data_IF_840035565504
#
_entry.id   IF_840035565504
#
_cell.length_a   1.000
_cell.length_b   1.000
_cell.length_c   1.000
_cell.angle_alpha   90.00
_cell.angle_beta   90.00
_cell.angle_gamma   90.00
#
_symmetry.space_group_name_H-M   'P 1'
#
loop_
_entity.id
_entity.type
_entity.pdbx_description
1 polymer ?
#
# COMPACT_ATOMS: atom_id res chain seq x y z
N UNK A 1 -14.82 -5.82 -27.82
CA UNK A 1 -15.23 -4.87 -27.22
C UNK A 1 -14.61 -4.70 -25.71
N UNK A 2 -13.62 -3.34 -25.80
CA UNK A 2 -12.89 -2.74 -24.40
C UNK A 2 -13.60 -2.66 -23.93
N UNK A 3 -13.88 -3.21 -22.49
CA UNK A 3 -14.51 -2.68 -21.24
C UNK A 3 -13.35 -2.00 -20.52
N UNK A 4 -13.69 -0.81 -21.20
CA UNK A 4 -13.25 0.59 -20.44
C UNK A 4 -13.31 0.49 -19.22
N UNK A 5 -11.91 0.41 -18.16
CA UNK A 5 -12.03 0.09 -16.58
C UNK A 5 -12.68 1.43 -16.15
N UNK A 6 -14.26 1.31 -15.32
CA UNK A 6 -14.54 2.28 -15.05
C UNK A 6 -13.61 2.87 -13.97
N UNK A 7 -13.33 3.84 -14.01
CA UNK A 7 -12.31 4.52 -12.53
C UNK A 7 -13.46 4.99 -11.94
N UNK A 8 -13.09 4.06 -11.03
CA UNK A 8 -13.93 4.46 -9.78
C UNK A 8 -13.17 5.94 -9.35
N UNK A 9 -14.31 6.78 -8.85
CA UNK A 9 -13.32 8.32 -8.73
C UNK A 9 -13.80 8.29 -6.96
N UNK A 10 -13.19 7.61 -6.40
CA UNK A 10 -13.20 7.82 -4.79
C UNK A 10 -13.23 9.14 -4.44
N UNK A 11 -14.31 9.66 -4.36
CA UNK A 11 -14.18 11.28 -3.38
C UNK A 11 -13.81 10.85 -2.09
N UNK A 12 -12.54 11.63 -1.83
CA UNK A 12 -11.69 11.65 -0.23
C UNK A 12 -11.30 12.72 0.20
N UNK A 13 -11.23 13.18 1.70
CA UNK A 13 -10.98 14.24 1.77
C UNK A 13 -8.97 14.35 2.15
N UNK A 14 -8.92 15.47 1.65
CA UNK A 14 -7.41 15.95 1.50
C UNK A 14 -6.92 16.17 2.61
N UNK A 15 -6.69 15.58 3.58
CA UNK A 15 -6.40 16.78 5.14
C UNK A 15 -4.30 17.13 4.84
N UNK A 16 -3.94 17.24 3.69
CA UNK A 16 -2.47 17.89 3.16
C UNK A 16 -3.02 19.24 3.02
N UNK A 17 -4.85 19.54 2.07
CA UNK A 17 -4.83 21.05 1.79
C UNK A 17 -5.59 21.07 2.59
N UNK A 18 -5.78 21.25 3.94
CA UNK A 18 -7.06 21.26 5.18
C UNK A 18 -6.40 22.85 5.51
N UNK A 19 -7.25 23.76 5.70
CA UNK A 19 -7.19 25.37 6.22
C UNK A 19 -7.59 24.86 8.11
N UNK A 20 -6.41 24.13 8.50
CA UNK A 20 -6.79 24.31 10.06
C UNK A 20 -6.81 25.58 11.22
N UNK A 21 -6.74 26.68 10.45
CA UNK A 21 -6.98 28.05 10.71
C UNK A 21 -8.92 28.05 10.93
N UNK A 22 -9.20 27.95 9.44
CA UNK A 22 -10.82 27.80 9.45
C UNK A 22 -11.24 26.88 10.37
N UNK A 23 -10.83 25.86 10.59
CA UNK A 23 -11.45 24.71 11.05
C UNK A 23 -11.19 24.99 12.97
N UNK A 24 -10.49 25.86 13.18
CA UNK A 24 -10.33 25.94 14.51
C UNK A 24 -11.37 27.06 15.09
N UNK A 25 -11.05 27.83 13.83
CA UNK A 25 -12.17 29.28 13.98
C UNK A 25 -13.70 28.81 13.87
N UNK A 26 -14.18 28.19 13.03
CA UNK A 26 -15.27 27.43 13.05
C UNK A 26 -15.88 26.59 13.94
N UNK A 27 -14.95 25.85 14.62
CA UNK A 27 -15.43 24.97 15.64
C UNK A 27 -15.03 25.86 16.91
N UNK A 28 -14.84 26.45 17.54
CA UNK A 28 -14.27 27.52 18.70
C UNK A 28 -15.64 28.64 18.86
N UNK A 29 -16.41 28.67 17.62
CA UNK A 29 -17.54 29.96 17.76
C UNK A 29 -18.88 28.96 18.34
N UNK A 30 -18.62 27.47 18.09
CA UNK A 30 -19.55 26.94 18.87
C UNK A 30 -19.97 26.85 20.57
N UNK A 31 -21.20 27.10 21.12
CA UNK A 31 -21.20 27.32 22.97
C UNK A 31 -21.27 26.19 23.55
N UNK A 32 -20.15 25.00 23.09
CA UNK A 32 -20.53 24.00 23.71
C UNK A 32 -21.01 23.93 25.20
N UNK A 33 -21.04 24.34 26.01
CA UNK A 33 -20.92 24.52 27.59
C UNK A 33 -22.67 25.04 27.61
N UNK A 34 -23.14 25.59 26.79
CA UNK A 34 -24.60 25.46 26.59
C UNK A 34 -25.35 24.14 25.51
N UNK A 35 -24.51 24.17 24.21
CA UNK A 35 -25.20 22.72 23.86
C UNK A 35 -24.88 21.53 24.26
N UNK A 36 -24.46 21.12 25.37
CA UNK A 36 -24.03 19.98 26.35
C UNK A 36 -24.69 20.28 27.63
N UNK A 37 -25.09 21.13 28.19
CA UNK A 37 -25.24 21.26 29.33
C UNK A 37 -26.51 20.22 29.98
N UNK A 38 -27.53 20.07 29.10
CA UNK A 38 -28.41 18.84 29.43
C UNK A 38 -28.19 17.73 28.60
N UNK A 39 -27.37 17.28 28.15
CA UNK A 39 -27.14 16.27 27.29
C UNK A 39 -26.75 14.69 28.35
N UNK A 40 -27.33 14.24 27.97
CA UNK A 40 -26.41 12.54 28.50
C UNK A 40 -25.27 12.34 27.28
N UNK A 41 -24.14 11.62 27.94
CA UNK A 41 -22.94 11.32 27.33
C UNK A 41 -23.02 10.95 25.61
N UNK A 42 -23.69 9.98 25.36
CA UNK A 42 -24.46 9.57 23.92
C UNK A 42 -24.76 10.83 22.94
N UNK A 43 -25.78 11.11 23.49
CA UNK A 43 -25.65 12.64 22.91
C UNK A 43 -25.02 13.88 22.60
N UNK A 44 -24.45 14.34 23.47
CA UNK A 44 -23.64 14.88 23.61
C UNK A 44 -22.25 14.61 22.58
N UNK A 45 -21.99 12.84 22.85
CA UNK A 45 -21.29 12.69 21.22
C UNK A 45 -21.39 12.73 20.25
N UNK A 46 -22.88 12.45 19.98
CA UNK A 46 -23.53 12.23 18.54
C UNK A 46 -23.05 14.28 17.89
N UNK A 47 -24.04 14.50 19.39
CA UNK A 47 -23.57 16.24 19.21
C UNK A 47 -22.11 16.81 18.63
N UNK A 48 -21.65 16.72 18.81
CA UNK A 48 -19.94 16.40 18.94
C UNK A 48 -19.46 16.00 17.27
N UNK A 49 -19.80 15.22 17.02
CA UNK A 49 -19.53 14.53 15.93
C UNK A 49 -20.20 14.64 14.89
N UNK A 50 -21.79 15.36 15.18
CA UNK A 50 -22.12 16.15 13.48
C UNK A 50 -21.51 17.28 13.67
N UNK A 51 -21.15 17.95 14.23
CA UNK A 51 -20.67 19.53 14.50
C UNK A 51 -19.21 19.13 13.99
N UNK A 52 -18.43 18.55 14.59
CA UNK A 52 -17.04 18.14 14.08
C UNK A 52 -16.87 17.72 12.12
N UNK A 53 -18.01 17.25 11.81
CA UNK A 53 -17.99 16.75 10.16
C UNK A 53 -18.68 17.75 9.83
N UNK A 54 -19.41 18.80 10.25
CA UNK A 54 -19.85 19.92 9.43
C UNK A 54 -18.92 20.53 9.26
N UNK A 55 -17.87 21.03 10.26
CA UNK A 55 -16.59 21.95 10.10
C UNK A 55 -15.80 20.95 9.20
N UNK A 56 -15.61 19.88 8.92
CA UNK A 56 -14.35 18.95 8.37
C UNK A 56 -14.48 19.42 7.21
N UNK A 57 -15.74 19.26 6.56
CA UNK A 57 -16.64 19.29 5.09
C UNK A 57 -16.64 20.92 4.63
N UNK A 58 -16.17 21.82 5.33
CA UNK A 58 -15.99 22.93 5.08
C UNK A 58 -14.47 23.73 5.10
N UNK A 59 -13.73 23.09 5.76
CA UNK A 59 -12.37 23.51 5.96
C UNK A 59 -11.42 22.31 5.65
N UNK A 60 -12.05 21.19 5.02
CA UNK A 60 -11.44 20.30 4.24
C UNK A 60 -11.60 19.81 2.87
N UNK A 61 -10.69 20.26 1.80
CA UNK A 61 -11.31 20.19 0.58
C UNK A 61 -11.22 18.60 -0.21
N UNK A 62 -12.17 18.18 -0.62
CA UNK A 62 -12.91 16.85 -1.49
C UNK A 62 -11.86 17.35 -2.14
N UNK A 63 -10.77 15.92 -2.77
CA UNK A 63 -9.82 15.53 -3.68
C UNK A 63 -10.81 14.53 -4.29
N UNK A 64 -10.59 14.08 -5.37
CA UNK A 64 -10.68 13.25 -6.48
C UNK A 64 -9.25 12.71 -6.49
N UNK A 65 -9.57 11.45 -5.84
CA UNK A 65 -8.44 10.16 -5.87
C UNK A 65 -8.48 9.80 -7.29
N UNK A 66 -8.13 10.37 -8.61
CA UNK A 66 -8.07 9.08 -9.81
C UNK A 66 -7.23 8.28 -9.38
N UNK A 67 -7.88 7.28 -9.76
CA UNK A 67 -7.41 5.62 -9.59
C UNK A 67 -5.97 5.45 -9.41
N UNK A 68 -5.29 5.18 -8.82
CA UNK A 68 -3.47 5.07 -8.79
C UNK A 68 -3.14 5.27 -10.21
N UNK A 69 -2.82 7.12 -10.37
CA UNK A 69 -1.87 7.77 -11.51
C UNK A 69 -1.03 6.46 -11.50
N UNK A 70 -1.40 6.00 -12.59
CA UNK A 70 -0.23 4.84 -13.43
C UNK A 70 1.38 5.18 -13.04
N UNK A 71 1.69 4.14 -12.40
CA UNK A 71 3.34 4.18 -11.91
C UNK A 71 3.86 4.32 -13.02
N UNK A 72 4.80 5.51 -13.11
CA UNK A 72 5.80 5.60 -14.23
C UNK A 72 6.28 4.95 -14.67
N UNK A 73 6.49 3.80 -15.62
CA UNK A 73 7.38 2.68 -16.26
C UNK A 73 9.00 2.94 -15.93
N UNK A 74 9.66 2.19 -15.32
CA UNK A 74 10.89 2.46 -14.55
C UNK A 74 11.88 2.70 -16.17
N UNK A 75 11.22 2.51 -17.35
CA UNK A 75 12.21 2.52 -18.34
C UNK A 75 11.66 4.02 -19.26
N UNK A 76 10.77 4.50 -18.82
CA UNK A 76 10.41 6.14 -18.89
C UNK A 76 11.57 7.24 -18.74
N UNK A 77 12.76 7.40 -18.99
CA UNK A 77 13.55 8.72 -18.82
C UNK A 77 12.45 9.99 -19.41
N UNK A 78 12.93 11.13 -18.06
CA UNK A 78 12.58 12.55 -18.85
C UNK A 78 12.98 12.56 -20.35
N UNK A 79 13.97 12.49 -20.81
CA UNK A 79 14.35 12.76 -21.88
C UNK A 79 13.80 11.95 -23.29
N UNK A 80 13.18 11.04 -22.95
CA UNK A 80 12.32 9.97 -23.17
C UNK A 80 11.06 10.27 -23.63
N UNK A 81 10.56 11.24 -22.62
CA UNK A 81 9.05 12.17 -22.48
C UNK A 81 9.43 13.28 -23.57
N UNK A 82 10.27 13.87 -23.18
CA UNK A 82 10.62 14.37 -24.22
C UNK A 82 10.73 14.58 -25.84
N UNK A 83 11.67 13.32 -25.90
CA UNK A 83 11.52 12.86 -27.49
C UNK A 83 10.15 12.47 -28.09
N UNK A 84 9.12 11.68 -27.25
CA UNK A 84 7.84 11.25 -27.59
C UNK A 84 6.98 12.22 -27.99
N UNK A 85 7.11 13.67 -28.55
CA UNK A 85 6.30 14.03 -29.51
C UNK A 85 5.64 13.70 -30.64
N UNK A 86 5.65 12.40 -30.48
CA UNK A 86 4.63 12.07 -31.83
C UNK A 86 3.20 11.83 -31.22
N UNK A 87 2.55 12.36 -30.45
CA UNK A 87 1.39 13.04 -30.74
C UNK A 87 0.82 14.63 -30.82
N UNK A 88 2.28 15.33 -31.00
CA UNK A 88 1.62 16.35 -31.22
C UNK A 88 2.43 16.68 -33.11
N UNK A 89 3.20 15.67 -33.22
CA UNK A 89 2.93 15.16 -34.90
C UNK A 89 1.93 14.85 -35.64
N UNK A 90 1.74 14.03 -34.82
CA UNK A 90 0.13 13.42 -35.00
C UNK A 90 -1.01 14.26 -35.65
N UNK A 91 -0.69 15.26 -34.41
CA UNK A 91 -1.62 16.53 -34.45
C UNK A 91 -2.03 17.10 -35.95
N UNK A 92 -0.66 17.67 -36.36
CA UNK A 92 -0.14 18.75 -37.31
C UNK A 92 -0.30 17.64 -38.75
N UNK A 93 0.09 16.51 -38.75
CA UNK A 93 -0.06 15.65 -39.99
C UNK A 93 -2.16 15.38 -39.88
N UNK A 94 -2.61 15.54 -39.17
CA UNK A 94 -4.11 15.71 -39.18
C UNK A 94 -4.50 16.87 -39.44
N UNK A 95 -3.79 17.97 -38.97
CA UNK A 95 -4.31 19.02 -39.73
C UNK A 95 -4.05 19.58 -40.82
N UNK A 96 -3.08 18.62 -41.76
CA UNK A 96 -2.37 19.03 -43.13
C UNK A 96 -1.39 19.92 -43.08
N UNK A 97 -0.78 20.18 -41.63
CA UNK A 97 0.79 21.34 -41.84
C UNK A 97 1.47 20.05 -41.51
N UNK A 98 1.85 18.88 -41.55
CA UNK A 98 3.08 18.09 -41.65
C UNK A 98 2.52 16.49 -42.38
N UNK A 99 4.35 16.13 -42.86
CA UNK A 99 4.00 15.36 -43.53
C UNK A 99 3.86 14.24 -43.11
N UNK A 100 3.12 12.57 -43.67
CA UNK A 100 3.15 11.66 -42.69
C UNK A 100 3.85 10.50 -42.57
N UNK A 101 5.35 10.59 -43.82
CA UNK A 101 6.62 10.52 -43.74
C UNK A 101 7.15 10.82 -42.51
N UNK A 102 7.13 11.90 -42.19
CA UNK A 102 8.00 12.33 -41.58
C UNK A 102 7.51 11.71 -39.64
N UNK A 103 6.16 11.53 -39.77
CA UNK A 103 5.48 11.23 -38.63
C UNK A 103 5.73 9.85 -38.66
N UNK A 104 5.93 9.23 -39.47
CA UNK A 104 6.11 7.70 -39.67
C UNK A 104 7.49 7.42 -39.12
N UNK A 105 8.42 8.07 -39.84
CA UNK A 105 10.09 8.38 -38.96
C UNK A 105 9.85 8.29 -37.70
N UNK A 106 9.28 9.17 -37.59
CA UNK A 106 9.91 9.67 -35.96
C UNK A 106 9.00 8.94 -35.33
N UNK A 107 7.79 8.59 -35.11
CA UNK A 107 7.17 7.01 -34.59
C UNK A 107 8.08 6.11 -34.67
N UNK A 108 8.38 5.83 -35.87
CA UNK A 108 9.70 4.46 -35.92
C UNK A 108 10.82 4.29 -34.96
N UNK A 109 11.52 5.83 -34.83
CA UNK A 109 12.84 6.20 -34.18
C UNK A 109 12.11 6.79 -32.49
N UNK A 110 11.09 6.51 -32.31
CA UNK A 110 10.27 6.48 -30.87
C UNK A 110 10.35 5.12 -30.17
N UNK A 111 9.36 4.07 -31.14
CA UNK A 111 9.70 2.74 -30.80
C UNK A 111 10.71 2.27 -30.48
N UNK A 112 12.02 2.27 -31.71
CA UNK A 112 13.54 1.88 -31.23
C UNK A 112 14.15 2.93 -29.85
N UNK A 113 13.74 3.64 -29.81
CA UNK A 113 14.22 4.44 -28.42
C UNK A 113 13.60 3.54 -27.12
N UNK A 114 11.97 3.50 -27.11
CA UNK A 114 11.54 2.71 -26.01
C UNK A 114 12.06 1.37 -25.74
N UNK A 115 12.54 0.58 -27.29
CA UNK A 115 13.05 -1.06 -26.94
C UNK A 115 14.20 -0.85 -26.28
N UNK A 116 15.09 0.07 -26.96
CA UNK A 116 16.41 0.32 -26.31
C UNK A 116 16.63 0.75 -25.12
N UNK A 117 15.64 1.42 -24.33
CA UNK A 117 15.48 1.77 -22.70
C UNK A 117 14.95 0.70 -22.07
N UNK A 118 14.17 -0.29 -22.52
CA UNK A 118 13.33 -1.09 -21.83
C UNK A 118 14.81 -2.08 -21.77
N UNK A 119 15.70 -2.43 -22.88
CA UNK A 119 16.54 -3.42 -23.04
C UNK A 119 17.91 -3.26 -21.66
N UNK A 120 17.93 -1.78 -22.01
CA UNK A 120 19.29 -0.98 -21.02
C UNK A 120 18.41 -1.41 -19.20
N UNK A 121 17.30 -0.93 -19.08
CA UNK A 121 16.73 -1.28 -17.87
C UNK A 121 17.24 -2.59 -17.10
N UNK A 122 16.53 -3.31 -18.32
CA UNK A 122 17.03 -4.90 -17.77
C UNK A 122 18.03 -5.24 -18.16
N UNK A 123 19.07 -5.04 -18.58
CA UNK A 123 20.08 -5.25 -18.49
C UNK A 123 20.76 -4.70 -16.90
N UNK A 124 20.40 -3.75 -16.45
CA UNK A 124 21.00 -3.21 -14.96
C UNK A 124 20.15 -3.98 -14.23
N UNK A 125 18.88 -4.54 -14.26
CA UNK A 125 18.46 -5.34 -13.16
C UNK A 125 19.22 -6.52 -13.06
N UNK A 126 19.34 -7.05 -14.72
CA UNK A 126 20.81 -8.43 -14.43
C UNK A 126 21.85 -8.27 -14.05
N UNK A 127 22.80 -7.39 -14.41
CA UNK A 127 23.90 -6.94 -13.75
C UNK A 127 23.68 -6.77 -11.82
N UNK A 128 22.47 -5.89 -11.67
CA UNK A 128 22.43 -5.75 -10.22
C UNK A 128 21.92 -6.57 -9.65
N UNK A 129 21.10 -7.79 -9.80
CA UNK A 129 20.94 -8.46 -9.26
C UNK A 129 21.37 -9.38 -7.64
N UNK A 130 22.84 -9.36 -8.04
CA UNK A 130 23.49 -9.71 -6.52
C UNK A 130 23.24 -8.51 -5.38
N UNK A 131 23.54 -7.62 -6.00
CA UNK A 131 23.10 -6.64 -4.84
C UNK A 131 21.66 -6.27 -4.73
N UNK A 132 20.80 -6.46 -5.30
CA UNK A 132 19.57 -5.82 -5.84
C UNK A 132 18.50 -7.03 -6.13
N UNK A 133 18.39 -8.07 -5.30
CA UNK A 133 17.50 -9.47 -5.54
C UNK A 133 16.05 -8.78 -5.81
N UNK A 134 15.71 -7.92 -4.40
CA UNK A 134 14.25 -7.63 -5.07
C UNK A 134 13.74 -6.55 -5.94
N UNK A 135 14.72 -5.76 -6.38
CA UNK A 135 14.31 -4.88 -7.67
C UNK A 135 14.23 -5.71 -9.07
N UNK A 136 14.75 -7.31 -8.86
CA UNK A 136 15.16 -7.95 -10.47
C UNK A 136 13.41 -8.73 -10.37
N UNK A 137 13.55 -9.74 -9.13
CA UNK A 137 11.90 -10.51 -9.12
C UNK A 137 10.80 -9.33 -8.76
N UNK A 138 10.56 -7.90 -8.35
CA UNK A 138 10.14 -7.12 -8.41
C UNK A 138 9.38 -6.71 -9.37
N UNK A 139 10.70 -6.49 -10.69
CA UNK A 139 10.15 -6.35 -12.11
C UNK A 139 9.57 -7.79 -12.91
N UNK A 140 10.49 -8.76 -12.47
CA UNK A 140 9.52 -10.24 -13.05
C UNK A 140 8.38 -9.99 -12.45
N UNK A 141 7.53 -9.96 -11.52
CA UNK A 141 6.68 -9.80 -11.09
C UNK A 141 5.58 -9.17 -11.29
N UNK A 142 5.80 -8.02 -11.88
CA UNK A 142 5.40 -6.70 -12.66
C UNK A 142 4.73 -7.13 -13.97
N UNK A 143 5.84 -7.62 -14.72
CA UNK A 143 5.92 -8.33 -16.39
C UNK A 143 4.84 -9.60 -16.23
N UNK A 144 4.95 -10.81 -14.96
CA UNK A 144 4.09 -11.51 -15.37
C UNK A 144 2.86 -11.28 -15.19
N UNK A 145 1.58 -11.45 -16.48
CA UNK A 145 0.21 -11.80 -16.09
C UNK A 145 -0.22 -12.39 -15.39
N UNK A 146 0.19 -13.24 -14.60
CA UNK A 146 -0.50 -13.84 -13.61
C UNK A 146 0.55 -13.37 -12.58
N UNK A 147 -0.42 -12.34 -11.53
CA UNK A 147 -0.06 -12.08 -10.40
C UNK A 147 0.04 -13.30 -9.42
N UNK A 148 1.01 -13.70 -8.61
CA UNK A 148 1.20 -14.90 -7.68
C UNK A 148 -0.17 -14.72 -6.75
N UNK A 149 -1.22 -15.23 -6.74
CA UNK A 149 -2.08 -15.63 -5.66
C UNK A 149 -2.08 -16.80 -4.97
N UNK A 150 -2.22 -16.82 -3.82
CA UNK A 150 -2.15 -17.75 -2.60
C UNK A 150 -3.05 -19.11 -3.60
N UNK A 151 -2.62 -19.88 -4.33
CA UNK A 151 -3.75 -21.42 -5.04
C UNK A 151 -4.58 -22.24 -4.10
N UNK A 152 -5.78 -22.19 -4.39
CA UNK A 152 -6.93 -22.46 -3.63
C UNK A 152 -6.36 -23.41 -2.70
N UNK A 153 -6.25 -23.22 -1.70
CA UNK A 153 -6.13 -24.09 -0.23
C UNK A 153 -7.23 -25.29 -0.10
N UNK A 154 -7.10 -26.79 0.03
CA UNK A 154 -7.68 -27.56 0.19
C UNK A 154 -7.94 -27.23 1.84
N UNK A 155 -9.07 -27.47 2.16
CA UNK A 155 -9.78 -27.47 3.92
C UNK A 155 -9.81 -29.38 4.02
N UNK A 156 -9.60 -29.55 5.30
CA UNK A 156 -9.76 -30.97 5.45
C UNK A 156 -11.07 -31.95 5.02
N UNK A 157 -12.24 -30.87 4.64
CA UNK A 157 -13.42 -31.59 4.01
C UNK A 157 -13.03 -32.37 2.22
N UNK A 158 -12.17 -31.80 1.93
CA UNK A 158 -11.61 -32.23 0.46
C UNK A 158 -11.84 -30.80 -0.26
N UNK A 159 -12.71 -29.78 0.03
CA UNK A 159 -12.86 -28.68 -0.41
C UNK A 159 -11.98 -27.72 -0.79
N UNK A 160 -11.51 -27.15 -1.90
CA UNK A 160 -11.24 -25.69 -2.18
C UNK A 160 -11.15 -24.41 -2.39
N UNK A 161 -10.47 -23.57 -0.94
CA UNK A 161 -10.99 -22.00 -0.96
C UNK A 161 -10.00 -21.12 -1.67
N UNK A 162 -10.90 -20.60 -2.91
CA UNK A 162 -10.63 -19.69 -3.85
C UNK A 162 -10.54 -18.06 -3.19
N UNK A 163 -11.05 -17.52 -2.71
CA UNK A 163 -11.69 -16.04 -1.78
C UNK A 163 -10.47 -15.75 -0.71
N UNK A 164 -9.55 -15.01 -0.81
CA UNK A 164 -8.35 -13.99 -0.30
C UNK A 164 -8.94 -14.43 1.34
N UNK A 165 -10.15 -13.83 1.53
CA UNK A 165 -10.62 -13.79 2.84
C UNK A 165 -10.75 -14.73 3.71
N UNK A 166 -11.00 -15.72 3.21
CA UNK A 166 -11.08 -17.55 3.63
C UNK A 166 -10.07 -18.36 3.35
N UNK A 167 -8.83 -17.69 2.76
CA UNK A 167 -7.79 -18.35 2.62
C UNK A 167 -7.21 -17.87 3.96
N UNK A 168 -7.49 -16.21 4.38
CA UNK A 168 -6.33 -15.86 5.91
C UNK A 168 -7.14 -16.46 7.07
N UNK A 169 -8.19 -17.11 6.77
CA UNK A 169 -9.28 -17.81 8.22
C UNK A 169 -8.53 -18.52 8.00
N UNK A 170 -8.30 -19.60 7.07
CA UNK A 170 -7.54 -20.97 7.13
C UNK A 170 -6.42 -21.29 7.71
N UNK A 171 -5.20 -19.99 6.90
CA UNK A 171 -4.12 -20.02 7.77
C UNK A 171 -4.17 -19.42 9.43
N UNK A 172 -5.35 -18.31 9.62
CA UNK A 172 -4.91 -17.92 10.96
C UNK A 172 -5.34 -19.01 11.72
N UNK A 173 -6.33 -20.25 11.62
CA UNK A 173 -6.65 -21.02 11.97
C UNK A 173 -5.46 -22.20 12.56
N UNK A 174 -5.19 -22.69 11.81
CA UNK A 174 -3.98 -23.31 11.38
C UNK A 174 -2.71 -22.90 12.30
N UNK A 175 -2.44 -21.49 12.02
CA UNK A 175 -1.24 -20.85 12.90
C UNK A 175 -1.63 -21.13 14.41
N UNK A 176 -3.08 -20.48 14.49
CA UNK A 176 -3.62 -20.69 16.02
C UNK A 176 -3.45 -21.88 16.85
N UNK A 177 -4.04 -23.29 16.15
CA UNK A 177 -3.83 -24.43 16.43
C UNK A 177 -2.51 -24.82 17.01
N UNK A 178 -1.30 -24.24 16.12
CA UNK A 178 -0.11 -24.91 16.93
C UNK A 178 0.58 -24.23 18.06
N UNK A 179 -0.12 -22.98 18.12
CA UNK A 179 -0.09 -22.14 19.32
C UNK A 179 -0.76 -22.04 20.35
N UNK A 180 -1.52 -23.06 20.43
CA UNK A 180 -2.89 -23.30 21.47
C UNK A 180 -2.56 -24.24 22.02
N UNK A 181 -2.24 -25.30 21.86
CA UNK A 181 -1.74 -26.97 22.06
C UNK A 181 -0.78 -26.95 23.33
N UNK A 182 -0.66 -26.38 24.21
CA UNK A 182 0.14 -26.44 24.83
C UNK A 182 -0.81 -25.30 26.63
N UNK A 183 -1.43 -25.60 27.12
CA UNK A 183 -1.84 -26.05 27.91
C UNK A 183 -1.81 -26.95 29.06
N UNK A 184 -0.91 -27.59 29.13
CA UNK A 184 -0.88 -28.71 30.15
C UNK A 184 -1.05 -27.79 31.37
N UNK A 185 -1.80 -28.19 32.63
CA UNK A 185 -1.88 -27.41 33.83
C UNK A 185 -1.05 -27.69 34.47
N UNK A 186 0.34 -26.09 34.31
CA UNK A 186 1.67 -26.25 35.42
C UNK A 186 1.32 -26.67 36.59
N UNK A 187 2.12 -27.62 37.07
CA UNK A 187 2.30 -28.01 38.33
C UNK A 187 2.34 -26.97 39.52
N UNK A 188 1.63 -27.05 40.39
CA UNK A 188 1.40 -26.03 40.97
C UNK A 188 2.55 -26.14 41.77
N UNK A 189 3.67 -25.52 41.71
CA UNK A 189 4.73 -24.93 42.43
C UNK A 189 4.37 -24.25 43.75
N UNK A 190 4.18 -25.25 45.09
CA UNK A 190 3.93 -24.59 46.10
C UNK A 190 5.06 -23.63 46.39
N UNK A 191 5.09 -22.31 46.83
CA UNK A 191 5.71 -21.18 47.39
C UNK A 191 6.18 -21.60 48.84
N UNK A 192 7.01 -22.59 48.96
CA UNK A 192 7.73 -22.44 50.37
C UNK A 192 9.29 -21.73 50.25
N UNK A 193 8.61 -20.43 51.08
CA UNK A 193 9.44 -19.57 51.45
C UNK A 193 10.43 -20.38 52.45
N UNK A 194 11.99 -19.95 52.02
CA UNK A 194 13.04 -20.38 52.70
C UNK A 194 13.91 -19.49 52.46
N UNK A 195 14.15 -18.46 53.32
CA UNK A 195 15.38 -17.62 53.92
C UNK A 195 16.24 -18.29 53.80
N UNK A 196 18.04 -17.85 53.22
CA UNK A 196 18.97 -19.05 53.35
C UNK A 196 19.86 -18.08 52.57
N UNK A 197 20.14 -16.86 52.51
CA UNK A 197 21.86 -16.69 52.67
C UNK A 197 22.85 -16.47 51.27
N UNK A 198 23.39 -15.67 51.49
CA UNK A 198 24.53 -15.53 50.28
C UNK A 198 25.69 -15.39 50.61
N UNK A 199 26.89 -16.74 49.70
CA UNK A 199 27.90 -16.41 49.89
C UNK A 199 28.69 -17.30 48.75
N UNK A 200 29.04 -17.09 48.06
CA UNK A 200 30.61 -17.60 47.55
C UNK A 200 30.53 -18.82 46.10
N UNK A 201 31.32 -17.19 45.02
CA UNK A 201 32.56 -18.26 44.05
C UNK A 201 32.36 -19.81 43.92
N UNK A 202 32.88 -19.71 42.16
CA UNK A 202 33.96 -19.19 41.17
C UNK A 202 32.94 -19.83 40.14
N UNK A 203 34.11 -19.25 38.89
CA UNK A 203 33.56 -19.98 37.95
C UNK A 203 34.63 -20.82 37.20
N UNK A 204 34.33 -21.98 36.62
CA UNK A 204 35.12 -23.12 36.47
C UNK A 204 36.29 -22.50 35.31
N UNK A 205 37.65 -23.24 35.37
CA UNK A 205 38.73 -23.34 35.13
C UNK A 205 38.48 -24.77 33.73
N UNK A 206 39.00 -24.45 32.14
CA UNK A 206 39.17 -25.05 31.35
C UNK A 206 40.39 -25.88 31.65
N UNK A 207 40.71 -27.43 31.42
CA UNK A 207 41.62 -28.26 30.94
C UNK A 207 41.50 -28.55 30.18
N UNK A 208 42.35 -28.36 28.87
CA UNK A 208 42.56 -29.09 27.91
C UNK A 208 43.08 -30.19 27.66
N UNK A 209 43.01 -31.65 26.99
CA UNK A 209 44.09 -32.49 26.53
C UNK A 209 43.21 -32.61 25.20
#
# INVERSE_FOLDING_TARGET
>A
RDMGQVRIIVRTLNFRKADFQLFKELFSRTPWNMVLQYKGAEQSWKIFKEAFHKVQERSVPVCRKSGRKGKRPAWLSQDLLVKLKKKELHRQCKQGQGTWDMYRDAARLCRDEVRKAKVHLEMNLAREVKINKKGFYSYINEKRKIKENVPPLMVGNGNHVSTDEKKAEVLNNAFASVFTNTCSPHPSWVMGQQDGDQGGRRPPTVEED
#
